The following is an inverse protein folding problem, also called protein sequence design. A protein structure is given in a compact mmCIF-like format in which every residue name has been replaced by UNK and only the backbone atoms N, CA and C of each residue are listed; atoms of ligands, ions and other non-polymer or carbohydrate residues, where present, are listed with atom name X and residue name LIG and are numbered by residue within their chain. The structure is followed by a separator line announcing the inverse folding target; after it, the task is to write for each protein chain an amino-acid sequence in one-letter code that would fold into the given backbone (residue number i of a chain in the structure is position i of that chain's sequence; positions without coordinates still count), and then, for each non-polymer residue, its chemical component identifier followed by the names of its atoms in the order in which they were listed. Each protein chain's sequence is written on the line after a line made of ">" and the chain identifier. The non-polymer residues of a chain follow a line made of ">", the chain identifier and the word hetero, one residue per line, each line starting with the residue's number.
data_IF_211494778723
#
_entry.id   IF_211494778723
#
_cell.length_a   1.000
_cell.length_b   1.000
_cell.length_c   1.000
_cell.angle_alpha   90.00
_cell.angle_beta   90.00
_cell.angle_gamma   90.00
#
_symmetry.space_group_name_H-M   'P 1'
#
loop_
_entity.id
_entity.type
_entity.pdbx_description
1 polymer ?
#
# COMPACT_ATOMS: atom_id res chain seq x y z
N UNK A 1 -32.63 11.99 -29.47
CA UNK A 1 -32.32 10.64 -29.91
C UNK A 1 -31.01 10.83 -30.86
N UNK A 2 -30.87 11.67 -31.76
CA UNK A 2 -29.89 12.43 -32.43
C UNK A 2 -28.01 12.73 -31.66
N UNK A 3 -28.46 13.44 -30.52
CA UNK A 3 -27.07 13.55 -29.68
C UNK A 3 -26.50 11.89 -29.32
N UNK A 4 -27.03 10.91 -28.59
CA UNK A 4 -26.78 9.93 -28.12
C UNK A 4 -26.04 8.84 -29.41
N UNK A 5 -26.48 9.16 -30.35
CA UNK A 5 -26.42 8.20 -31.85
C UNK A 5 -24.72 8.68 -31.91
N UNK A 6 -24.36 9.89 -32.11
CA UNK A 6 -23.57 10.64 -32.22
C UNK A 6 -21.77 10.46 -30.89
N UNK A 7 -22.39 10.45 -29.67
CA UNK A 7 -21.49 9.87 -28.88
C UNK A 7 -21.45 8.10 -28.77
N UNK A 8 -22.00 7.66 -29.50
CA UNK A 8 -22.15 6.09 -29.46
C UNK A 8 -20.90 5.64 -30.42
N UNK A 9 -20.93 6.26 -31.82
CA UNK A 9 -20.32 5.81 -32.94
C UNK A 9 -19.15 6.84 -32.23
N UNK A 10 -18.65 8.16 -31.77
CA UNK A 10 -17.30 8.07 -31.03
C UNK A 10 -16.81 7.29 -30.35
N UNK A 11 -17.67 6.62 -29.49
CA UNK A 11 -16.99 5.53 -28.28
C UNK A 11 -16.54 4.27 -29.20
N UNK A 12 -17.24 3.91 -30.27
CA UNK A 12 -16.96 2.39 -31.09
C UNK A 12 -15.93 3.08 -32.20
N UNK A 13 -15.37 4.26 -32.44
CA UNK A 13 -14.21 4.64 -33.23
C UNK A 13 -13.10 4.50 -32.28
N UNK A 14 -13.43 4.99 -30.88
CA UNK A 14 -11.98 5.03 -29.85
C UNK A 14 -11.22 3.72 -29.47
N UNK A 15 -13.01 2.77 -29.72
CA UNK A 15 -12.50 1.07 -29.04
C UNK A 15 -11.76 0.61 -30.46
N UNK A 16 -12.21 0.54 -31.34
CA UNK A 16 -11.62 0.17 -32.64
C UNK A 16 -10.27 1.22 -33.12
N UNK A 17 -9.76 2.22 -32.88
CA UNK A 17 -8.75 2.90 -32.78
C UNK A 17 -7.51 2.25 -31.84
N UNK A 18 -8.26 1.87 -30.55
CA UNK A 18 -7.25 0.88 -29.67
C UNK A 18 -7.16 -0.01 -29.75
N UNK A 19 -7.80 -1.20 -30.60
CA UNK A 19 -7.46 -2.41 -30.68
C UNK A 19 -6.40 -2.66 -32.22
N UNK A 20 -6.89 -1.60 -32.89
CA UNK A 20 -5.58 -1.06 -33.96
C UNK A 20 -4.46 -1.11 -33.22
N UNK A 21 -4.17 -0.30 -32.49
CA UNK A 21 -3.03 -0.16 -32.07
C UNK A 21 -2.47 -1.24 -31.23
N UNK A 22 -3.17 -1.81 -30.43
CA UNK A 22 -2.91 -2.68 -29.73
C UNK A 22 -2.29 -4.33 -30.57
N UNK A 23 -2.93 -4.30 -32.17
CA UNK A 23 -2.61 -5.50 -32.59
C UNK A 23 -1.39 -4.91 -33.84
N UNK A 24 -0.72 -3.68 -33.61
CA UNK A 24 0.57 -3.28 -34.11
C UNK A 24 1.71 -3.37 -33.30
N UNK A 25 1.49 -3.62 -32.10
CA UNK A 25 2.39 -3.75 -31.48
C UNK A 25 2.94 -5.15 -30.62
N UNK A 26 1.81 -6.07 -31.53
CA UNK A 26 2.37 -7.55 -31.13
C UNK A 26 2.83 -8.29 -32.73
N UNK A 27 3.91 -8.11 -32.85
CA UNK A 27 5.44 -8.50 -33.56
C UNK A 27 5.51 -9.76 -32.97
N UNK A 28 5.34 -10.95 -33.63
CA UNK A 28 6.35 -12.33 -33.52
C UNK A 28 7.64 -12.04 -33.17
N UNK A 29 8.32 -12.32 -32.29
CA UNK A 29 9.81 -12.54 -33.04
C UNK A 29 10.15 -14.31 -33.23
N UNK A 30 10.04 -14.48 -34.25
CA UNK A 30 10.84 -15.86 -35.22
C UNK A 30 12.39 -15.42 -34.39
N UNK A 31 12.16 -17.22 -33.45
CA UNK A 31 13.49 -17.55 -33.24
C UNK A 31 13.71 -18.51 -34.23
N UNK A 32 14.82 -17.82 -35.09
CA UNK A 32 15.17 -18.46 -36.32
C UNK A 32 17.04 -18.73 -35.35
N UNK A 33 17.23 -20.18 -35.01
CA UNK A 33 18.58 -20.61 -34.56
C UNK A 33 19.76 -20.44 -35.63
N UNK A 34 20.89 -20.58 -34.91
CA UNK A 34 21.93 -21.09 -35.75
C UNK A 34 23.04 -21.52 -34.46
N UNK A 35 23.75 -22.95 -34.85
CA UNK A 35 24.06 -23.49 -33.53
C UNK A 35 25.55 -23.00 -33.64
N UNK A 36 26.45 -23.07 -32.23
CA UNK A 36 27.74 -22.83 -32.59
C UNK A 36 28.36 -22.72 -30.87
N UNK A 37 29.29 -23.61 -30.62
CA UNK A 37 30.16 -23.73 -29.70
C UNK A 37 29.73 -23.75 -28.12
N UNK A 38 30.32 -24.95 -28.14
CA UNK A 38 30.47 -24.94 -26.33
C UNK A 38 32.16 -24.45 -25.75
N UNK A 39 31.67 -23.79 -24.81
CA UNK A 39 33.33 -23.64 -23.76
C UNK A 39 33.20 -24.68 -22.91
N UNK A 40 34.79 -24.78 -22.80
CA UNK A 40 35.44 -25.71 -21.93
C UNK A 40 35.10 -25.27 -20.33
N UNK A 41 34.68 -26.35 -19.50
CA UNK A 41 34.73 -26.60 -17.95
C UNK A 41 36.22 -25.57 -17.87
N UNK A 42 35.79 -24.75 -16.67
CA UNK A 42 37.04 -24.55 -15.76
C UNK A 42 36.35 -24.93 -14.58
N UNK A 43 37.00 -25.60 -13.63
CA UNK A 43 36.02 -26.24 -12.34
C UNK A 43 36.73 -25.67 -11.34
N UNK A 44 35.92 -24.41 -10.79
CA UNK A 44 36.35 -23.56 -9.85
C UNK A 44 34.48 -23.84 -9.08
N UNK A 45 34.70 -24.64 -8.59
CA UNK A 45 32.99 -24.78 -7.67
C UNK A 45 33.11 -23.80 -6.42
N UNK A 46 32.38 -22.88 -6.83
CA UNK A 46 31.74 -22.08 -5.06
C UNK A 46 30.66 -23.44 -4.57
N UNK A 47 30.66 -23.72 -3.71
CA UNK A 47 29.36 -23.99 -2.86
C UNK A 47 28.56 -22.98 -2.43
N UNK A 48 27.17 -22.78 -4.06
CA UNK A 48 26.43 -21.50 -3.40
C UNK A 48 25.51 -22.18 -3.93
N UNK A 49 23.90 -22.95 -2.65
CA UNK A 49 22.92 -22.70 -3.23
C UNK A 49 22.07 -22.36 -4.60
N UNK A 50 21.83 -23.94 -4.98
CA UNK A 50 21.49 -24.11 -6.56
C UNK A 50 20.17 -24.27 -6.56
N UNK A 51 19.53 -22.83 -6.53
CA UNK A 51 17.71 -22.93 -6.18
C UNK A 51 17.22 -23.07 -7.48
N UNK A 52 16.46 -24.42 -7.57
CA UNK A 52 16.13 -24.68 -9.36
C UNK A 52 15.56 -23.86 -9.81
N UNK A 53 15.50 -23.31 -10.47
CA UNK A 53 15.05 -22.47 -11.79
C UNK A 53 13.06 -22.52 -11.70
N UNK A 54 12.47 -23.85 -10.62
CA UNK A 54 11.49 -24.01 -10.67
C UNK A 54 10.48 -23.18 -9.77
N UNK A 55 11.32 -22.95 -9.06
CA UNK A 55 11.14 -21.91 -7.23
C UNK A 55 10.83 -20.65 -7.43
N UNK A 56 11.14 -19.90 -8.81
CA UNK A 56 10.68 -18.09 -9.16
C UNK A 56 9.29 -18.54 -8.75
N UNK A 57 8.64 -17.89 -8.11
CA UNK A 57 7.26 -17.23 -7.17
C UNK A 57 7.09 -16.24 -8.63
N UNK A 58 6.71 -16.65 -9.85
CA UNK A 58 6.01 -15.70 -10.51
C UNK A 58 4.57 -15.71 -9.78
N UNK A 59 3.69 -13.87 -10.11
CA UNK A 59 2.98 -13.71 -9.41
C UNK A 59 1.62 -14.73 -10.66
N UNK A 60 0.50 -14.64 -10.52
CA UNK A 60 -0.07 -15.59 -10.74
C UNK A 60 -1.26 -14.05 -11.69
N UNK A 61 -1.78 -14.45 -12.62
CA UNK A 61 -2.81 -13.11 -13.64
C UNK A 61 -3.59 -12.57 -12.27
N UNK A 62 -3.94 -13.43 -11.52
CA UNK A 62 -5.18 -12.53 -10.63
C UNK A 62 -4.47 -11.50 -9.71
N UNK A 63 -3.12 -12.54 -9.03
CA UNK A 63 -2.29 -11.70 -7.87
C UNK A 63 -2.30 -10.47 -8.84
N UNK A 64 -1.59 -10.33 -10.25
CA UNK A 64 -1.24 -9.20 -10.80
C UNK A 64 -2.26 -8.47 -10.70
N UNK A 65 -3.44 -8.50 -11.33
CA UNK A 65 -4.27 -8.18 -11.34
C UNK A 65 -5.41 -6.91 -9.76
N UNK A 66 -5.08 -7.96 -8.89
CA UNK A 66 -5.05 -7.44 -7.48
C UNK A 66 -4.38 -6.63 -7.05
N UNK A 67 -3.07 -6.94 -7.47
CA UNK A 67 -2.07 -5.40 -7.19
C UNK A 67 -2.28 -4.18 -8.01
N UNK A 68 -2.69 -4.43 -9.16
CA UNK A 68 -3.15 -2.98 -10.02
C UNK A 68 -4.21 -2.66 -9.76
N UNK A 69 -4.90 -3.38 -9.36
CA UNK A 69 -6.72 -2.61 -8.71
C UNK A 69 -6.05 -1.97 -7.02
N UNK A 70 -5.62 -2.80 -6.34
CA UNK A 70 -5.25 -1.96 -4.86
C UNK A 70 -4.10 -0.82 -5.49
N UNK A 71 -3.62 -0.36 -6.11
CA UNK A 71 -3.17 0.72 -6.40
C UNK A 71 -3.30 1.80 -7.08
N UNK A 72 -4.30 1.34 -8.21
CA UNK A 72 -5.08 2.60 -8.19
C UNK A 72 -6.17 2.90 -6.93
N UNK A 73 -6.72 2.39 -6.06
CA UNK A 73 -7.32 2.60 -5.23
C UNK A 73 -6.94 3.44 -4.55
N UNK A 74 -5.50 3.47 -3.84
CA UNK A 74 -4.49 3.92 -3.12
C UNK A 74 -4.00 5.33 -3.95
N UNK A 75 -3.73 5.25 -4.95
CA UNK A 75 -3.67 5.97 -6.01
C UNK A 75 -4.96 7.78 -5.84
N UNK A 76 -6.09 7.16 -6.39
CA UNK A 76 -7.51 7.71 -6.10
C UNK A 76 -7.36 8.21 -4.86
N UNK A 77 -7.51 7.58 -3.45
CA UNK A 77 -6.93 7.98 -1.96
C UNK A 77 -6.32 9.08 -2.08
N UNK A 78 -4.87 9.15 -2.31
CA UNK A 78 -4.22 9.76 -2.31
C UNK A 78 -4.40 11.52 -2.97
N UNK A 79 -5.39 10.97 -4.73
CA UNK A 79 -5.41 12.21 -4.88
C UNK A 79 -6.25 13.21 -4.52
N UNK A 80 -6.75 12.91 -3.09
CA UNK A 80 -8.06 13.19 -2.28
C UNK A 80 -8.02 13.51 -1.14
N UNK A 81 -6.78 13.09 -0.48
CA UNK A 81 -5.82 13.20 0.65
C UNK A 81 -5.47 14.53 0.87
N UNK A 82 -6.04 14.95 2.30
CA UNK A 82 -5.14 16.26 3.06
C UNK A 82 -3.93 15.29 3.42
N UNK A 83 -3.25 16.19 3.51
CA UNK A 83 -1.28 16.07 3.91
C UNK A 83 -0.64 16.58 5.01
N UNK A 84 0.08 15.67 5.64
CA UNK A 84 0.81 16.86 6.28
C UNK A 84 1.98 15.97 6.80
N UNK A 85 3.09 16.68 6.50
CA UNK A 85 4.64 16.09 6.62
C UNK A 85 5.27 16.34 7.97
N UNK A 86 6.94 15.42 7.93
CA UNK A 86 7.11 15.60 9.40
C UNK A 86 6.31 14.90 10.62
N UNK A 87 5.52 14.34 10.48
CA UNK A 87 4.30 13.63 11.77
C UNK A 87 5.18 12.69 12.49
N UNK A 88 5.19 12.98 13.39
CA UNK A 88 6.39 12.12 14.70
C UNK A 88 4.77 11.05 14.78
N UNK A 89 5.86 9.53 14.75
CA UNK A 89 4.46 8.22 14.86
C UNK A 89 5.39 7.74 16.15
N UNK A 90 4.70 7.89 16.80
CA UNK A 90 4.72 6.40 18.25
C UNK A 90 3.81 5.25 18.25
N UNK A 91 4.31 4.50 19.47
CA UNK A 91 3.45 3.09 19.18
C UNK A 91 2.85 2.91 20.48
N UNK A 92 1.41 2.86 20.63
CA UNK A 92 0.61 2.14 21.95
C UNK A 92 0.52 0.78 21.74
N UNK A 93 0.17 -0.16 22.87
CA UNK A 93 -0.75 -1.61 23.16
C UNK A 93 -1.43 -1.01 23.91
N UNK A 94 -2.54 -1.76 23.86
CA UNK A 94 -3.92 -1.93 24.83
C UNK A 94 -3.65 -2.15 26.16
N UNK A 95 -2.41 -2.09 27.00
CA UNK A 95 -2.13 -2.61 28.50
C UNK A 95 -1.88 -1.14 29.22
N UNK A 96 -2.62 -1.36 30.47
CA UNK A 96 -2.70 -0.21 31.73
C UNK A 96 -1.30 0.82 31.26
N UNK A 97 -0.29 0.19 31.06
CA UNK A 97 1.26 1.19 30.66
C UNK A 97 0.60 2.01 29.85
N UNK A 98 0.11 1.77 28.71
CA UNK A 98 0.05 2.39 27.49
C UNK A 98 -1.28 3.44 27.99
N UNK A 99 -2.45 2.85 28.65
CA UNK A 99 -3.85 3.73 28.27
C UNK A 99 -3.88 3.87 29.42
N UNK A 100 -3.67 3.30 30.40
CA UNK A 100 -4.29 3.18 31.88
C UNK A 100 -5.57 2.55 32.41
N UNK A 101 -5.68 1.78 30.92
CA UNK A 101 -6.75 0.35 31.37
C UNK A 101 -6.58 -0.24 30.00
N UNK A 102 -7.35 -1.54 30.57
CA UNK A 102 -6.88 -2.79 29.43
C UNK A 102 -8.27 -3.13 29.28
N UNK A 103 -9.14 -2.47 28.69
CA UNK A 103 -10.23 -2.89 28.06
C UNK A 103 -10.49 -3.10 26.19
N UNK A 104 -9.09 -2.47 25.65
CA UNK A 104 -9.00 -1.78 24.24
C UNK A 104 -10.00 -1.26 24.05
N UNK A 105 -10.82 -0.47 24.29
CA UNK A 105 -12.00 0.58 23.33
C UNK A 105 -11.27 1.76 23.51
N UNK A 106 -11.16 2.30 22.55
CA UNK A 106 -11.29 3.58 21.79
C UNK A 106 -11.69 4.66 22.32
N UNK A 107 -11.39 5.89 22.05
CA UNK A 107 -12.06 6.89 22.16
C UNK A 107 -13.74 7.17 21.41
N UNK A 108 -13.49 6.53 20.20
CA UNK A 108 -14.49 5.96 19.21
C UNK A 108 -15.68 5.36 19.46
N UNK A 109 -15.09 3.71 20.85
CA UNK A 109 -15.86 3.42 21.23
C UNK A 109 -16.01 2.10 20.48
N UNK A 110 -15.30 1.90 19.25
CA UNK A 110 -14.98 0.35 18.99
C UNK A 110 -13.18 -0.22 19.38
N UNK A 111 -13.35 -1.71 19.39
CA UNK A 111 -12.14 -2.10 19.58
C UNK A 111 -10.74 -1.76 19.39
N UNK A 112 -9.94 -1.33 19.90
CA UNK A 112 -8.58 -1.37 18.91
C UNK A 112 -8.42 -2.51 18.26
N UNK A 113 -7.85 -2.13 17.22
CA UNK A 113 -7.02 -3.43 16.62
C UNK A 113 -5.48 -3.08 15.99
N UNK A 114 -4.15 -3.71 16.59
CA UNK A 114 -3.27 -3.55 16.37
C UNK A 114 -2.95 -3.89 14.53
N UNK A 115 -2.38 -2.86 14.33
CA UNK A 115 -1.98 -2.06 12.63
C UNK A 115 -2.89 -1.92 12.02
N UNK A 116 -4.32 -1.52 12.62
CA UNK A 116 -5.12 -1.14 11.93
C UNK A 116 -5.58 0.41 12.65
N UNK A 117 -5.73 0.26 14.12
CA UNK A 117 -6.77 1.61 14.69
C UNK A 117 -4.90 2.61 14.77
N UNK A 118 -5.73 3.98 14.76
CA UNK A 118 -4.59 4.86 15.02
C UNK A 118 -4.73 5.61 15.78
N UNK A 119 -4.82 6.67 17.09
CA UNK A 119 -4.68 7.82 17.57
C UNK A 119 -4.08 9.13 17.19
N UNK A 120 -4.79 9.64 16.94
CA UNK A 120 -4.68 11.34 16.71
C UNK A 120 -4.85 12.13 17.05
N UNK A 121 -4.63 13.66 16.26
CA UNK A 121 -5.41 15.40 17.08
C UNK A 121 -7.11 15.25 16.62
N UNK A 122 -7.92 15.08 17.51
CA UNK A 122 -9.01 14.99 16.23
C UNK A 122 -9.06 16.95 15.66
N UNK A 123 -7.96 17.81 16.26
CA UNK A 123 -8.45 19.19 15.56
C UNK A 123 -8.05 19.38 14.06
N UNK A 124 -7.02 18.35 13.91
CA UNK A 124 -6.27 17.64 12.63
C UNK A 124 -7.17 16.82 11.90
N UNK A 125 -7.33 15.48 12.26
CA UNK A 125 -7.50 14.83 11.44
C UNK A 125 -8.70 14.09 12.42
N UNK A 126 -9.90 14.11 11.43
CA UNK A 126 -11.42 13.43 12.17
C UNK A 126 -11.42 11.94 12.56
N UNK A 127 -12.30 12.16 13.78
CA UNK A 127 -12.14 10.41 13.92
C UNK A 127 -13.27 9.47 12.78
N UNK A 128 -13.06 8.55 12.48
CA UNK A 128 -13.56 8.03 11.63
C UNK A 128 -12.33 7.82 9.98
N UNK A 129 -11.97 8.87 10.16
CA UNK A 129 -10.83 9.34 8.37
C UNK A 129 -9.93 7.71 8.79
N UNK A 130 -10.22 7.90 7.25
CA UNK A 130 -8.85 6.90 6.60
C UNK A 130 -7.42 7.37 6.32
N UNK A 131 -6.63 7.08 7.34
CA UNK A 131 -4.83 7.36 7.67
C UNK A 131 -4.24 6.28 6.59
N UNK A 132 -3.35 7.22 5.38
CA UNK A 132 -2.40 6.65 5.28
C UNK A 132 -0.95 7.09 5.68
N UNK A 133 0.00 6.07 6.27
CA UNK A 133 1.11 6.69 7.07
C UNK A 133 2.29 6.15 5.29
N UNK A 134 3.33 7.07 5.51
CA UNK A 134 4.45 6.98 4.31
C UNK A 134 5.38 7.18 5.42
N UNK A 135 6.59 6.27 5.30
CA UNK A 135 7.55 6.32 5.90
C UNK A 135 8.94 6.98 4.69
N UNK A 136 8.59 7.02 3.45
CA UNK A 136 9.48 7.12 2.61
C UNK A 136 10.57 5.93 2.10
N UNK A 137 9.18 4.44 2.01
CA UNK A 137 9.98 2.86 1.90
C UNK A 137 9.71 2.74 0.88
N UNK A 138 8.83 3.13 0.17
CA UNK A 138 8.03 2.78 -0.75
C UNK A 138 6.65 1.98 -0.28
N UNK A 139 6.29 1.68 1.03
CA UNK A 139 5.10 1.02 1.27
C UNK A 139 4.47 2.37 2.17
N UNK A 140 2.93 1.98 1.61
CA UNK A 140 2.04 2.97 2.32
C UNK A 140 1.17 1.97 2.81
N UNK A 141 1.31 2.64 4.43
CA UNK A 141 0.92 1.26 5.70
C UNK A 141 -0.98 1.86 5.93
N UNK A 142 -2.05 1.38 5.91
CA UNK A 142 -3.15 1.81 6.43
C UNK A 142 -3.92 2.00 7.42
N UNK A 143 -4.48 2.82 7.93
CA UNK A 143 -4.77 2.79 9.43
C UNK A 143 -6.24 3.82 9.78
N UNK A 144 -6.74 3.58 10.41
CA UNK A 144 -8.39 4.09 10.79
C UNK A 144 -8.06 5.26 12.19
N UNK A 145 -8.37 5.94 12.27
CA UNK A 145 -8.19 7.24 13.06
C UNK A 145 -9.96 7.00 14.04
N UNK A 146 -9.14 5.66 14.94
CA UNK A 146 -10.64 5.30 16.07
C UNK A 146 -10.48 5.79 17.55
N UNK A 147 -9.37 6.58 17.40
CA UNK A 147 -8.44 6.67 19.12
C UNK A 147 -7.84 8.37 18.74
N UNK A 148 -7.72 8.69 20.23
CA UNK A 148 -7.15 9.71 20.54
C UNK A 148 -6.62 9.41 21.82
N UNK A 149 -5.53 10.76 22.11
CA UNK A 149 -4.89 10.83 23.21
C UNK A 149 -4.42 12.17 23.95
N UNK A 150 -4.76 12.81 25.02
CA UNK A 150 -4.06 13.63 25.52
C UNK A 150 -2.71 14.30 25.34
N UNK A 151 -1.96 13.42 25.12
CA UNK A 151 -0.44 13.40 24.62
C UNK A 151 -0.40 13.36 23.12
N UNK A 152 -1.35 13.02 22.34
CA UNK A 152 -1.80 13.21 21.09
C UNK A 152 -1.93 14.86 20.22
N UNK A 153 -0.77 15.41 19.77
CA UNK A 153 -1.47 16.49 19.51
C UNK A 153 -0.21 17.46 18.48
N UNK A 154 -0.94 18.21 17.53
CA UNK A 154 -0.10 18.58 16.47
C UNK A 154 0.01 17.66 15.78
N UNK A 155 1.51 17.39 14.96
CA UNK A 155 1.79 16.60 14.02
C UNK A 155 2.40 15.09 14.98
N UNK A 156 1.44 14.74 15.23
CA UNK A 156 1.67 13.47 16.20
C UNK A 156 0.65 12.54 16.00
N UNK A 157 1.13 11.12 15.94
CA UNK A 157 -0.18 9.56 15.81
C UNK A 157 0.78 8.55 16.77
N UNK A 158 -0.48 7.93 17.04
CA UNK A 158 0.20 6.88 17.89
C UNK A 158 -0.70 5.60 17.32
N UNK A 159 0.20 4.41 17.12
CA UNK A 159 -0.17 3.59 16.17
C UNK A 159 -0.31 2.26 17.33
N UNK A 160 -1.54 1.70 16.94
CA UNK A 160 -1.96 0.36 18.09
C UNK A 160 -1.11 -0.44 17.40
N UNK A 161 -0.20 -1.19 18.16
CA UNK A 161 0.44 -2.45 18.43
C UNK A 161 0.43 -3.88 19.01
N UNK A 162 0.98 -4.62 18.49
CA UNK A 162 0.01 -6.07 19.56
C UNK A 162 0.80 -6.08 21.15
N UNK A 163 1.67 -5.41 21.35
CA UNK A 163 2.48 -5.34 22.77
C UNK A 163 3.18 -4.41 23.16
N UNK A 164 3.36 -4.19 24.43
CA UNK A 164 4.24 -3.39 25.05
C UNK A 164 5.48 -3.31 24.24
N UNK A 165 6.31 -4.10 24.14
CA UNK A 165 7.58 -4.65 23.87
C UNK A 165 7.64 -4.38 22.72
N UNK A 166 6.70 -4.67 21.72
CA UNK A 166 7.08 -4.01 20.06
C UNK A 166 7.12 -2.10 20.11
N UNK A 167 6.17 -2.05 21.12
CA UNK A 167 5.77 -0.19 20.75
C UNK A 167 6.93 -0.12 21.08
N UNK A 168 8.06 -0.53 22.35
CA UNK A 168 9.59 0.06 22.33
C UNK A 168 10.15 -0.46 21.36
N UNK A 169 10.34 -1.60 20.56
CA UNK A 169 11.04 -1.63 19.73
C UNK A 169 11.02 -0.99 18.21
N UNK A 170 9.52 -0.71 17.91
CA UNK A 170 9.85 0.02 16.74
C UNK A 170 9.95 1.95 17.15
N UNK A 171 10.14 2.16 18.19
CA UNK A 171 10.42 3.40 18.85
C UNK A 171 9.44 4.55 18.36
N UNK A 172 10.32 5.69 17.62
CA UNK A 172 9.65 6.94 17.39
C UNK A 172 9.93 7.10 15.87
N UNK A 173 9.65 7.23 15.14
CA UNK A 173 9.38 7.40 13.67
C UNK A 173 9.15 8.87 12.93
N UNK A 174 9.64 9.57 11.59
CA UNK A 174 9.09 10.91 10.87
C UNK A 174 8.38 9.69 9.93
N UNK A 175 7.24 10.20 9.79
CA UNK A 175 6.45 9.93 8.34
C UNK A 175 5.89 11.18 7.98
N UNK A 176 5.28 11.13 6.55
CA UNK A 176 4.14 12.02 5.57
C UNK A 176 3.09 10.98 5.98
N UNK A 177 2.04 11.97 6.45
CA UNK A 177 0.85 11.53 6.59
C UNK A 177 -0.52 11.63 5.79
N UNK A 178 -1.05 10.99 5.11
CA UNK A 178 -2.57 11.67 4.31
C UNK A 178 -3.60 11.50 5.01
N UNK A 179 -4.59 11.60 4.81
CA UNK A 179 -6.38 11.20 5.42
C UNK A 179 -7.25 11.73 4.49
N UNK A 180 -8.68 11.09 4.66
CA UNK A 180 -9.55 10.93 3.86
C UNK A 180 -10.44 11.12 4.88
N UNK A 181 -11.69 12.00 5.27
CA UNK A 181 -12.38 11.67 6.30
C UNK A 181 -13.58 11.43 5.51
N UNK A 182 -13.70 10.45 6.46
CA UNK A 182 -15.67 9.48 6.66
C UNK A 182 -16.41 10.50 6.06
N UNK A 183 -17.21 10.34 4.75
CA UNK A 183 -18.65 10.81 4.71
C UNK A 183 -19.74 10.31 5.41
#
# INVERSE_FOLDING_TARGET
>A
MKRNLARLILILAVIAWAIIVVSLLVTPVNADSAPGEEPKEDDGRIPGDHVPATERCYMTDEEVQESFENENIQNALLAKANKIEDVKVTHYCCCVKCCGKDDGITYSGVKATPGVTVAVDTSIIPLGSDVLVDYGDGVINYYRADDTGSAIKGNKLDLCVSSHQEAINLGVRTATVYWVEAD
#
